data_IF_947320387891
#
_entry.id   IF_947320387891
#
_cell.length_a   1.000
_cell.length_b   1.000
_cell.length_c   1.000
_cell.angle_alpha   90.00
_cell.angle_beta   90.00
_cell.angle_gamma   90.00
#
_symmetry.space_group_name_H-M   'P 1'
#
loop_
_entity.id
_entity.type
_entity.pdbx_description
1 polymer ?
#
# COMPACT_ATOMS: atom_id res chain seq x y z
N UNK A 1 4.15 -12.57 3.26
CA UNK A 1 5.11 -12.25 3.09
C UNK A 1 5.09 -11.13 2.51
N UNK A 2 5.83 -9.41 2.71
CA UNK A 2 6.33 -8.98 1.69
C UNK A 2 7.37 -9.12 0.69
N UNK A 3 7.26 -9.63 -0.36
CA UNK A 3 8.60 -9.83 -1.28
C UNK A 3 9.29 -8.64 -2.14
N UNK A 4 8.58 -7.97 -2.24
CA UNK A 4 8.37 -7.12 -3.36
C UNK A 4 9.73 -5.48 -2.61
N UNK A 5 10.37 -5.18 -3.26
CA UNK A 5 11.93 -4.33 -2.46
C UNK A 5 11.28 -2.93 -3.09
N UNK A 6 12.66 -2.18 -3.20
CA UNK A 6 11.78 -0.69 -3.01
C UNK A 6 11.80 0.11 -3.98
N UNK A 7 12.39 -0.91 -5.58
CA UNK A 7 12.48 -0.49 -6.98
C UNK A 7 11.07 -0.73 -7.08
N UNK A 8 10.12 -2.04 -6.85
CA UNK A 8 8.86 -2.45 -7.18
C UNK A 8 8.04 -1.49 -6.96
N UNK A 9 8.24 -1.08 -5.69
CA UNK A 9 7.10 0.38 -4.81
C UNK A 9 7.33 1.66 -5.64
N UNK A 10 8.40 1.95 -5.69
CA UNK A 10 8.73 3.04 -6.22
C UNK A 10 8.38 2.95 -7.47
N UNK A 11 8.32 2.33 -8.26
CA UNK A 11 7.76 2.13 -9.70
C UNK A 11 6.47 2.04 -9.67
N UNK A 12 5.76 1.00 -8.78
CA UNK A 12 3.94 1.31 -8.62
C UNK A 12 3.53 2.51 -7.94
N UNK A 13 4.22 3.15 -7.11
CA UNK A 13 3.50 4.67 -6.26
C UNK A 13 4.28 5.77 -7.11
N UNK A 14 4.79 5.31 -8.67
CA UNK A 14 5.30 6.38 -9.12
C UNK A 14 5.98 7.18 -8.46
N UNK A 15 6.85 7.24 -7.32
CA UNK A 15 7.61 8.31 -6.91
C UNK A 15 8.69 7.13 -5.58
N UNK A 16 9.63 8.38 -5.13
CA UNK A 16 10.58 7.63 -4.71
C UNK A 16 10.19 7.98 -2.87
N UNK A 17 10.83 6.68 -1.92
CA UNK A 17 10.19 6.46 -0.52
C UNK A 17 11.58 7.47 -0.09
N UNK A 18 10.71 8.34 1.20
CA UNK A 18 11.24 8.82 2.23
C UNK A 18 11.47 7.26 3.47
N UNK A 19 12.67 7.60 3.56
CA UNK A 19 13.18 5.97 4.34
C UNK A 19 13.53 7.12 5.84
N UNK A 20 12.88 6.29 6.61
CA UNK A 20 13.67 6.74 8.29
C UNK A 20 14.98 6.74 8.25
N UNK A 21 15.52 5.91 7.94
CA UNK A 21 17.17 5.76 8.13
C UNK A 21 18.05 5.56 6.75
N UNK A 22 18.46 6.26 5.74
CA UNK A 22 19.14 6.17 4.87
C UNK A 22 20.05 4.97 5.06
N UNK A 23 20.39 4.34 6.11
CA UNK A 23 21.95 3.91 6.22
C UNK A 23 21.70 2.15 6.37
N UNK A 24 20.01 1.44 6.21
CA UNK A 24 19.36 0.71 6.53
C UNK A 24 18.52 0.52 5.54
N UNK A 25 18.96 -1.00 5.21
CA UNK A 25 18.37 -1.96 4.01
C UNK A 25 16.51 -1.64 4.05
N UNK A 26 15.96 -1.45 2.92
CA UNK A 26 15.02 -1.38 2.76
C UNK A 26 13.98 -2.38 3.35
N UNK A 27 13.99 -3.15 3.55
CA UNK A 27 13.62 -4.84 4.24
C UNK A 27 13.50 -4.19 5.98
N UNK A 28 14.69 -3.85 6.36
CA UNK A 28 14.38 -3.59 7.70
C UNK A 28 13.86 -2.05 8.38
N UNK A 29 13.69 -1.28 6.90
CA UNK A 29 13.54 0.10 7.30
C UNK A 29 12.03 0.50 7.37
N UNK A 30 11.67 1.96 7.71
CA UNK A 30 10.27 2.49 7.21
C UNK A 30 10.37 3.24 6.23
N UNK A 31 9.71 2.77 5.14
CA UNK A 31 9.47 3.68 4.21
C UNK A 31 8.15 4.49 3.88
N UNK A 32 7.95 6.24 3.57
CA UNK A 32 7.06 6.62 3.48
C UNK A 32 7.36 6.90 1.98
N UNK A 33 5.20 6.71 1.21
CA UNK A 33 5.44 6.91 -0.12
C UNK A 33 4.24 7.84 0.04
N UNK A 34 4.62 9.04 -0.46
CA UNK A 34 3.73 10.09 -0.62
C UNK A 34 3.38 10.95 -2.14
N UNK A 35 2.16 10.93 -2.46
CA UNK A 35 2.28 11.04 -4.10
C UNK A 35 0.59 11.34 -4.29
N UNK A 36 -0.16 12.00 -5.47
CA UNK A 36 -0.63 12.27 -5.87
C UNK A 36 -1.47 11.54 -7.36
N UNK A 37 -2.55 11.49 -7.35
CA UNK A 37 -3.53 11.06 -8.38
C UNK A 37 -3.76 11.90 -9.63
N UNK A 38 -4.46 11.04 -10.61
CA UNK A 38 -4.96 12.01 -11.79
C UNK A 38 -5.79 12.60 -11.21
N UNK A 39 -6.58 11.86 -9.92
CA UNK A 39 -8.04 12.88 -10.14
C UNK A 39 -7.40 13.72 -8.44
N UNK A 40 -6.77 14.21 -8.07
CA UNK A 40 -6.08 14.97 -6.58
C UNK A 40 -6.20 14.33 -5.72
N UNK A 41 -6.92 12.87 -5.60
CA UNK A 41 -6.69 12.29 -4.00
C UNK A 41 -5.27 12.06 -3.70
N UNK A 42 -4.95 12.50 -2.61
CA UNK A 42 -3.33 12.47 -2.16
C UNK A 42 -3.49 10.99 -1.16
N UNK A 43 -2.00 10.48 -1.27
CA UNK A 43 -1.84 9.37 -0.70
C UNK A 43 -0.70 9.39 0.27
N UNK A 44 -0.27 8.83 1.67
CA UNK A 44 0.65 8.35 2.33
C UNK A 44 0.69 6.87 2.28
N UNK A 45 1.77 6.27 2.22
CA UNK A 45 1.44 4.56 2.45
C UNK A 45 3.36 4.92 3.10
N UNK A 46 2.62 4.24 4.14
CA UNK A 46 3.98 3.64 5.24
C UNK A 46 4.13 2.06 5.39
N UNK A 47 5.38 1.81 4.96
CA UNK A 47 5.37 0.83 4.87
C UNK A 47 6.60 0.06 5.86
N UNK A 48 7.06 -1.22 6.34
CA UNK A 48 7.93 -1.96 7.36
C UNK A 48 8.09 -2.78 6.68
N UNK A 49 8.77 -3.58 6.01
CA UNK A 49 8.46 -5.03 5.18
C UNK A 49 9.11 -5.95 6.51
N UNK A 50 10.13 -5.95 7.26
CA UNK A 50 10.52 -6.76 8.48
C UNK A 50 9.32 -7.06 9.11
N UNK A 51 8.62 -5.99 9.63
CA UNK A 51 7.29 -6.41 10.50
C UNK A 51 6.13 -6.24 10.15
N UNK A 52 6.32 -6.54 8.98
CA UNK A 52 4.81 -6.94 8.31
C UNK A 52 3.73 -5.88 8.42
N UNK A 53 4.49 -4.67 8.73
CA UNK A 53 3.21 -2.98 8.55
C UNK A 53 3.08 -2.64 7.28
N UNK A 54 1.64 -2.59 6.88
CA UNK A 54 1.55 -1.57 5.85
C UNK A 54 -0.18 -0.58 5.86
N UNK A 55 0.50 0.78 6.01
CA UNK A 55 -0.60 1.67 6.65
C UNK A 55 -0.55 2.83 5.26
N UNK A 56 -2.01 2.88 4.90
CA UNK A 56 -2.47 3.55 3.63
C UNK A 56 -3.49 4.79 4.37
N UNK A 57 -2.92 5.86 3.99
CA UNK A 57 -4.25 7.31 3.84
C UNK A 57 -4.44 8.35 2.77
N UNK A 58 -5.69 7.95 2.61
CA UNK A 58 -6.05 8.64 1.48
C UNK A 58 -6.83 10.18 1.66
N UNK A 59 -6.45 11.05 1.41
CA UNK A 59 -7.10 12.28 1.02
C UNK A 59 -7.52 12.76 0.12
N UNK A 60 -9.04 13.53 0.22
CA UNK A 60 -9.18 14.67 -0.63
C UNK A 60 -9.36 15.73 -0.43
N UNK A 61 -8.41 16.60 -0.77
CA UNK A 61 -7.91 18.46 0.24
C UNK A 61 -7.81 18.00 1.43
N UNK A 62 -8.10 18.72 2.66
CA UNK A 62 -7.47 18.64 3.47
C UNK A 62 -8.09 17.32 4.02
N UNK A 63 -8.86 16.59 3.81
CA UNK A 63 -9.75 15.82 4.64
C UNK A 63 -9.46 14.36 4.28
N UNK A 64 -9.12 13.26 5.06
CA UNK A 64 -9.15 12.09 5.10
C UNK A 64 -9.94 11.19 5.23
N UNK A 65 -10.21 10.82 3.55
CA UNK A 65 -11.37 9.57 3.14
C UNK A 65 -11.28 8.35 3.88
N UNK A 66 -9.61 7.99 3.71
CA UNK A 66 -9.97 6.60 4.25
C UNK A 66 -8.51 5.83 4.95
N UNK A 67 -8.53 5.39 6.15
CA UNK A 67 -7.35 5.04 6.22
C UNK A 67 -7.64 3.14 6.68
N UNK A 68 -6.07 2.81 5.97
CA UNK A 68 -6.40 1.29 6.08
C UNK A 68 -4.91 0.88 6.98
N UNK A 69 -4.51 -0.05 7.98
CA UNK A 69 -3.89 -0.78 8.44
C UNK A 69 -3.64 -2.28 8.40
N UNK A 70 -2.98 -2.71 7.94
CA UNK A 70 -2.31 -3.87 7.63
C UNK A 70 -1.42 -4.93 8.07
N UNK A 71 -1.68 -5.37 9.46
CA UNK A 71 -0.30 -5.89 10.36
C UNK A 71 -0.46 -7.35 10.51
N UNK A 72 0.68 -8.03 10.64
CA UNK A 72 0.87 -9.68 10.63
C UNK A 72 1.19 -10.23 9.42
N UNK A 73 0.47 -11.62 9.28
CA UNK A 73 0.40 -12.50 8.29
C UNK A 73 -0.41 -12.41 7.29
N UNK A 74 0.01 -11.72 6.37
CA UNK A 74 -0.65 -11.51 4.72
C UNK A 74 0.64 -10.80 3.93
N UNK A 75 -0.29 -11.40 3.24
CA UNK A 75 0.87 -11.29 1.64
C UNK A 75 0.37 -10.37 0.41
N UNK A 76 0.77 -9.88 -0.35
CA UNK A 76 0.92 -8.73 -0.88
C UNK A 76 1.36 -8.95 -2.35
N UNK A 77 0.54 -8.10 -3.65
CA UNK A 77 0.69 -8.93 -4.79
C UNK A 77 0.42 -7.77 -5.15
N UNK A 78 1.00 -7.08 -6.72
CA UNK A 78 1.36 -6.40 -7.18
C UNK A 78 0.28 -6.90 -8.66
N UNK A 79 -0.73 -6.88 -8.54
CA UNK A 79 -1.67 -6.83 -9.43
C UNK A 79 -1.14 -6.22 -10.90
N UNK A 80 -1.13 -5.00 -10.96
CA UNK A 80 -1.06 -4.03 -12.22
C UNK A 80 -0.38 -2.77 -11.98
N UNK A 81 0.14 -2.70 -12.60
CA UNK A 81 1.66 -1.51 -12.26
C UNK A 81 1.80 -0.85 -13.67
N UNK A 82 0.88 0.14 -13.83
CA UNK A 82 0.78 1.01 -15.10
C UNK A 82 0.68 2.43 -14.88
N UNK A 83 1.27 3.20 -16.00
CA UNK A 83 1.60 4.82 -15.58
C UNK A 83 0.12 5.39 -14.99
N UNK A 84 -1.35 4.60 -15.49
CA UNK A 84 -2.40 5.45 -15.17
C UNK A 84 -3.24 4.62 -14.75
N UNK A 85 -2.35 3.35 -14.71
CA UNK A 85 -3.63 2.55 -13.47
C UNK A 85 -3.01 1.76 -12.87
N UNK A 86 -3.17 1.63 -11.14
CA UNK A 86 -2.10 0.85 -10.30
C UNK A 86 -3.47 0.14 -9.67
N UNK A 87 -2.86 -1.15 -8.72
CA UNK A 87 -3.81 -2.06 -8.11
C UNK A 87 -2.31 -2.95 -7.37
N UNK A 88 -3.48 -3.34 -5.99
CA UNK A 88 -2.46 -4.36 -5.22
C UNK A 88 -3.25 -5.07 -4.43
N UNK A 89 -3.28 -6.12 -4.30
CA UNK A 89 -3.91 -7.11 -3.62
C UNK A 89 -3.29 -7.31 -1.76
N UNK A 90 -3.98 -7.34 -0.82
CA UNK A 90 -3.77 -7.73 0.45
C UNK A 90 -4.55 -9.04 0.76
N UNK A 91 -3.77 -10.06 1.08
CA UNK A 91 -4.61 -11.48 1.12
C UNK A 91 -4.02 -11.78 2.33
N UNK A 92 -5.02 -12.57 3.15
CA UNK A 92 -4.40 -13.06 4.60
C UNK A 92 -5.60 -14.28 4.60
N UNK A 93 -5.52 -15.35 5.42
CA UNK A 93 -6.55 -16.22 5.75
C UNK A 93 -7.64 -16.13 5.87
N UNK A 94 -8.08 -14.82 6.51
CA UNK A 94 -9.36 -14.45 6.76
C UNK A 94 -10.40 -13.44 5.75
N UNK A 95 -8.76 -13.61 4.80
CA UNK A 95 -9.93 -12.53 3.42
C UNK A 95 -9.08 -11.44 2.55
N UNK A 96 -9.11 -10.81 1.97
CA UNK A 96 -8.62 -10.07 0.70
C UNK A 96 -8.92 -8.41 0.52
N UNK A 97 -8.04 -7.67 0.76
CA UNK A 97 -8.72 -6.48 0.15
C UNK A 97 -7.66 -6.23 -1.37
N UNK A 98 -8.56 -5.20 -2.17
CA UNK A 98 -7.88 -4.92 -3.67
C UNK A 98 -7.62 -3.49 -3.59
N UNK A 99 -6.69 -2.78 -3.48
CA UNK A 99 -6.55 -1.57 -2.88
C UNK A 99 -6.56 -0.76 -5.28
N UNK A 100 -6.97 -0.02 -5.42
CA UNK A 100 -7.01 0.52 -6.54
C UNK A 100 -5.96 2.02 -5.88
N UNK A 101 -5.09 2.85 -6.55
CA UNK A 101 -4.17 4.03 -6.67
C UNK A 101 -4.85 4.63 -7.83
N UNK A 102 -4.35 4.57 -9.05
CA UNK A 102 -4.22 5.19 -10.10
C UNK A 102 -5.78 4.32 -11.01
N UNK A 103 -6.27 4.63 -11.87
CA UNK A 103 -6.32 6.23 -11.79
C UNK A 103 -7.69 7.14 -10.71
N UNK A 104 -8.20 6.16 -9.93
CA UNK A 104 -9.10 6.70 -8.98
C UNK A 104 -8.90 5.65 -7.53
N UNK A 105 -8.74 6.44 -6.57
CA UNK A 105 -9.37 5.38 -5.23
C UNK A 105 -10.25 4.55 -4.96
N UNK A 106 -9.74 3.17 -5.42
CA UNK A 106 -11.32 2.45 -4.92
C UNK A 106 -10.65 1.26 -4.19
N UNK A 107 -11.55 0.68 -3.22
CA UNK A 107 -11.21 -0.65 -2.11
C UNK A 107 -12.52 -1.26 -2.09
N UNK A 108 -11.99 -2.73 -2.50
CA UNK A 108 -12.89 -3.91 -2.38
C UNK A 108 -12.45 -4.71 -0.93
N UNK A 109 -13.42 -5.27 -0.34
CA UNK A 109 -12.90 -5.85 0.82
C UNK A 109 -13.73 -7.50 0.87
N UNK A 110 -12.96 -8.42 0.71
CA UNK A 110 -13.64 -9.64 0.71
C UNK A 110 -13.10 -10.32 2.50
N UNK A 111 -14.31 -10.66 3.26
CA UNK A 111 -13.89 -11.01 4.59
C UNK A 111 -14.21 -12.12 4.90
N UNK A 112 -13.76 -13.06 5.24
CA UNK A 112 -14.69 -14.32 5.64
C UNK A 112 -14.89 -14.89 7.24
N UNK A 113 -15.84 -14.68 7.58
CA UNK A 113 -16.42 -15.43 9.27
C UNK A 113 -16.29 -16.95 9.21
N UNK A 114 -15.40 -17.35 10.37
CA UNK A 114 -15.45 -18.89 10.10
C UNK A 114 -17.08 -19.62 10.55
N UNK A 115 -17.15 -20.48 10.08
CA UNK A 115 -18.62 -21.34 10.24
C UNK A 115 -18.06 -21.82 11.80
N UNK A 116 -18.72 -21.92 12.70
CA UNK A 116 -18.56 -22.45 13.64
C UNK A 116 -18.80 -24.46 13.98
#
# INVERSE_FOLDING_TARGET
>A
MIEQDALDFSQFFQCDPILLDENVPFFYNEAVYDFINEVDERFSVRLQPSSQDLKIEVFTGEERMAYLDFTGDFSLEILSSQKDFSKLRIKNSTGSAIIHFRPKFKLFIDVYFPDK
#
